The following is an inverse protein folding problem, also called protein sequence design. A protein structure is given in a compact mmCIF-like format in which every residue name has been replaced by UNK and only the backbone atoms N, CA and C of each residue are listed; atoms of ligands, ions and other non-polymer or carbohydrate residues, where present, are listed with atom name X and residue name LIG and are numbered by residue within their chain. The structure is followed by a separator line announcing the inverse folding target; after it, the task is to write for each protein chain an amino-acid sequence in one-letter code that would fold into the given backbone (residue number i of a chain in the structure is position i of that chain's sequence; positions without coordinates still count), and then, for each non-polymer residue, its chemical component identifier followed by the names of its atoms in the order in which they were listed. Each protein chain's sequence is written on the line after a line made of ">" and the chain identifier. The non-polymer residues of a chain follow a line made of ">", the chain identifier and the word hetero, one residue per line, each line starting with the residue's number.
data_IF_784239188023
#
_entry.id   IF_784239188023
#
_cell.length_a   1.000
_cell.length_b   1.000
_cell.length_c   1.000
_cell.angle_alpha   90.00
_cell.angle_beta   90.00
_cell.angle_gamma   90.00
#
_symmetry.space_group_name_H-M   'P 1'
#
loop_
_entity.id
_entity.type
_entity.pdbx_description
1 polymer ?
#
# COMPACT_ATOMS: atom_id res chain seq x y z
N UNK A 1 17.23 13.80 -22.15
CA UNK A 1 16.15 13.89 -21.26
C UNK A 1 16.14 12.87 -19.76
N UNK A 2 16.29 13.43 -18.59
CA UNK A 2 16.23 12.84 -17.38
C UNK A 2 15.09 11.49 -18.18
N UNK A 3 15.75 9.87 -17.44
CA UNK A 3 14.73 9.22 -17.03
C UNK A 3 14.16 9.08 -15.93
N UNK A 4 13.38 8.56 -15.63
CA UNK A 4 12.34 8.68 -14.41
C UNK A 4 12.43 7.18 -13.97
N UNK A 5 13.40 6.97 -13.09
CA UNK A 5 13.07 5.41 -12.91
C UNK A 5 12.42 5.47 -11.29
N UNK A 6 11.41 5.44 -11.12
CA UNK A 6 10.76 5.02 -10.41
C UNK A 6 11.11 3.87 -9.18
N UNK A 7 11.67 4.03 -8.02
CA UNK A 7 11.91 3.46 -7.12
C UNK A 7 10.68 2.42 -6.19
N UNK A 8 10.96 1.28 -6.62
CA UNK A 8 9.23 0.07 -6.34
C UNK A 8 9.09 0.24 -4.58
N UNK A 9 9.24 1.04 -3.82
CA UNK A 9 8.60 0.62 -2.28
C UNK A 9 7.43 1.20 -2.00
N UNK A 10 6.76 0.37 -1.86
CA UNK A 10 5.30 0.14 -1.13
C UNK A 10 4.98 0.72 -0.70
N UNK A 11 5.42 1.50 0.66
CA UNK A 11 5.60 2.67 1.50
C UNK A 11 5.03 4.30 0.42
N UNK A 12 6.10 4.38 -0.41
CA UNK A 12 6.14 5.25 -1.27
C UNK A 12 5.13 5.27 -1.94
N UNK A 13 4.59 4.47 -2.56
CA UNK A 13 3.25 4.23 -3.08
C UNK A 13 1.51 4.52 -2.89
N UNK A 14 2.02 4.21 -1.41
CA UNK A 14 0.74 4.19 -0.64
C UNK A 14 0.63 6.01 -0.73
N UNK A 15 1.93 6.74 -0.02
CA UNK A 15 1.17 8.11 -0.28
C UNK A 15 1.21 8.95 -1.78
N UNK A 16 1.94 8.16 -2.32
CA UNK A 16 1.79 9.00 -4.29
C UNK A 16 0.19 8.57 -4.33
N UNK A 17 -0.65 7.53 -4.39
CA UNK A 17 -1.81 7.09 -4.36
C UNK A 17 -2.68 8.30 -3.38
N UNK A 18 -2.25 8.40 -2.33
CA UNK A 18 -3.19 9.23 -1.84
C UNK A 18 -3.09 10.82 -2.10
N UNK A 19 -1.64 11.29 -2.74
CA UNK A 19 -1.71 12.72 -3.35
C UNK A 19 -2.80 12.62 -5.17
N UNK A 20 -2.81 11.61 -5.86
CA UNK A 20 -2.97 11.35 -6.93
C UNK A 20 -4.73 11.14 -6.75
N UNK A 21 -5.29 10.30 -5.85
CA UNK A 21 -6.80 10.32 -5.54
C UNK A 21 -7.36 11.71 -5.03
N UNK A 22 -6.45 12.15 -4.21
CA UNK A 22 -7.32 14.01 -3.80
C UNK A 22 -6.60 15.15 -5.02
N UNK A 23 -6.25 14.62 -5.59
CA UNK A 23 -5.62 15.81 -6.59
C UNK A 23 -4.53 16.58 -6.31
N UNK A 24 -4.06 16.77 -5.01
CA UNK A 24 -3.26 17.59 -4.43
C UNK A 24 -2.04 17.70 -5.12
N UNK A 25 -1.64 19.08 -5.94
CA UNK A 25 -0.30 19.29 -6.69
C UNK A 25 0.81 19.14 -5.62
N UNK A 26 1.54 17.80 -6.55
CA UNK A 26 3.50 17.65 -5.78
C UNK A 26 3.99 17.81 -6.92
N UNK A 27 5.21 17.72 -6.16
CA UNK A 27 6.84 17.86 -6.44
C UNK A 27 7.16 16.49 -6.21
N UNK A 28 7.51 15.35 -7.60
CA UNK A 28 8.06 14.34 -6.75
C UNK A 28 9.48 14.27 -6.84
N UNK A 29 10.80 13.62 -6.04
CA UNK A 29 11.43 13.59 -5.71
C UNK A 29 12.27 12.50 -5.78
N UNK A 30 13.00 12.03 -6.62
CA UNK A 30 13.04 10.73 -7.08
C UNK A 30 14.29 10.23 -5.74
N UNK A 31 14.70 8.95 -5.08
CA UNK A 31 15.44 8.87 -4.02
C UNK A 31 16.32 7.19 -4.34
N UNK A 32 17.05 7.05 -4.95
CA UNK A 32 17.81 5.73 -3.91
C UNK A 32 17.59 5.68 -2.68
N UNK A 33 17.08 4.51 -2.18
CA UNK A 33 17.60 3.95 -0.52
C UNK A 33 19.09 3.59 -0.09
N UNK A 34 19.53 3.17 -1.17
CA UNK A 34 20.38 2.39 -0.93
C UNK A 34 22.12 3.86 -1.20
N UNK A 35 21.61 4.68 -1.83
CA UNK A 35 22.48 5.75 -1.80
C UNK A 35 21.62 7.40 -1.74
N UNK A 36 21.51 7.56 -0.07
CA UNK A 36 20.92 8.58 0.31
C UNK A 36 20.85 9.94 -0.15
N UNK A 37 20.15 10.61 -0.98
CA UNK A 37 20.39 11.87 -1.38
C UNK A 37 20.91 13.31 -0.27
N UNK A 38 21.68 14.18 -0.18
CA UNK A 38 21.72 15.20 0.54
C UNK A 38 20.43 16.05 1.05
N UNK A 39 19.55 16.08 -0.31
CA UNK A 39 18.35 16.74 -0.11
C UNK A 39 17.76 16.17 0.45
N UNK A 40 17.38 14.70 0.39
CA UNK A 40 16.80 13.40 1.52
C UNK A 40 16.80 13.68 3.22
N UNK A 41 18.37 13.57 3.21
CA UNK A 41 18.75 13.89 4.49
C UNK A 41 18.85 15.22 5.15
N UNK A 42 18.80 16.15 4.47
CA UNK A 42 18.38 17.66 4.78
C UNK A 42 16.94 17.62 5.10
N UNK A 43 16.24 17.45 4.35
CA UNK A 43 14.79 17.49 4.91
C UNK A 43 14.24 16.13 6.51
N UNK A 44 15.00 14.98 6.12
CA UNK A 44 14.87 13.99 7.02
C UNK A 44 16.20 13.20 7.50
N UNK A 45 17.12 13.65 8.71
CA UNK A 45 17.92 13.39 8.95
C UNK A 45 17.94 11.48 8.89
N UNK A 46 16.67 10.85 9.20
CA UNK A 46 16.40 9.18 9.24
C UNK A 46 17.04 8.49 7.61
N UNK A 47 16.72 9.63 6.42
CA UNK A 47 16.38 9.02 5.11
C UNK A 47 15.43 8.31 4.98
N UNK A 48 14.46 7.95 5.77
CA UNK A 48 13.03 7.22 5.51
C UNK A 48 12.46 7.68 4.48
N UNK A 49 11.94 6.93 3.40
CA UNK A 49 10.79 7.06 2.59
C UNK A 49 9.39 6.16 2.66
N UNK A 50 8.57 6.98 1.92
CA UNK A 50 7.68 8.11 1.86
C UNK A 50 8.77 9.37 2.94
N UNK A 51 9.06 10.73 2.43
CA UNK A 51 9.14 11.84 3.46
C UNK A 51 8.32 12.84 2.70
N UNK A 52 7.69 13.84 2.91
CA UNK A 52 6.99 15.14 2.03
C UNK A 52 7.43 16.56 3.38
N UNK A 53 8.07 17.52 2.37
CA UNK A 53 8.12 18.87 3.20
C UNK A 53 6.56 19.71 2.82
N UNK A 54 5.60 19.19 4.69
CA UNK A 54 4.64 19.12 4.98
C UNK A 54 4.28 21.20 4.58
N UNK A 55 3.57 21.56 4.14
CA UNK A 55 3.74 23.13 4.60
C UNK A 55 3.07 23.68 5.72
N UNK A 56 3.83 24.81 6.56
CA UNK A 56 3.30 25.19 7.60
C UNK A 56 2.14 26.36 7.62
N UNK A 57 1.59 26.59 8.60
CA UNK A 57 0.31 27.96 8.52
C UNK A 57 0.98 29.08 8.43
N UNK A 58 0.46 29.93 7.97
CA UNK A 58 0.83 31.52 7.85
C UNK A 58 1.99 31.45 6.88
N UNK A 59 2.62 31.04 5.76
CA UNK A 59 3.94 30.98 4.97
C UNK A 59 5.29 30.93 5.60
N UNK A 60 4.88 30.15 7.02
CA UNK A 60 5.98 29.52 7.61
C UNK A 60 7.23 28.54 7.47
N UNK A 61 7.39 28.45 6.04
CA UNK A 61 8.04 27.76 5.67
C UNK A 61 7.27 25.61 5.35
N UNK A 62 8.39 25.19 5.16
CA UNK A 62 7.96 23.47 5.54
C UNK A 62 8.82 22.64 6.33
N UNK A 63 8.27 21.84 7.07
CA UNK A 63 8.71 20.64 7.87
C UNK A 63 8.26 19.34 7.24
N UNK A 64 9.45 18.47 7.93
CA UNK A 64 9.71 16.71 6.93
C UNK A 64 8.26 16.25 7.88
N UNK A 65 7.47 15.52 7.13
CA UNK A 65 6.92 14.39 7.77
C UNK A 65 7.43 13.16 7.14
N UNK A 66 7.14 12.13 8.02
CA UNK A 66 7.55 11.02 7.70
C UNK A 66 6.40 9.68 8.37
N UNK A 67 6.45 8.64 7.98
CA UNK A 67 5.33 7.49 8.23
C UNK A 67 4.15 7.55 6.94
N UNK A 68 4.36 6.88 6.32
CA UNK A 68 2.72 6.83 4.79
C UNK A 68 1.63 6.82 5.29
N UNK A 69 1.49 6.03 6.61
CA UNK A 69 0.18 6.04 7.14
C UNK A 69 0.17 7.56 7.69
N UNK A 70 0.75 8.18 8.31
CA UNK A 70 0.50 9.73 9.50
C UNK A 70 0.62 10.53 8.15
N UNK A 71 1.52 10.41 7.25
CA UNK A 71 1.42 11.59 6.06
C UNK A 71 -0.02 11.68 5.31
N UNK A 72 -0.38 10.28 4.88
CA UNK A 72 -2.18 10.05 4.74
C UNK A 72 -2.64 11.54 5.08
N UNK A 73 -3.20 10.59 6.50
CA UNK A 73 -4.04 11.09 7.52
C UNK A 73 -3.56 12.81 7.52
N UNK A 74 -2.59 13.38 7.52
CA UNK A 74 -2.39 14.89 7.35
C UNK A 74 -2.83 15.05 6.28
N UNK A 75 -2.61 14.91 5.18
CA UNK A 75 -2.85 15.08 3.54
C UNK A 75 -4.61 14.75 3.53
N UNK A 76 -5.48 14.24 4.56
CA UNK A 76 -7.02 14.28 4.56
C UNK A 76 -7.29 15.05 4.98
N UNK A 77 -6.70 15.96 6.34
CA UNK A 77 -7.11 17.01 7.45
C UNK A 77 -6.43 18.15 6.79
N UNK A 78 -5.52 18.20 5.98
CA UNK A 78 -5.08 19.45 5.83
C UNK A 78 -5.15 19.94 4.48
N UNK A 79 -5.95 18.91 3.37
CA UNK A 79 -6.80 19.19 1.91
C UNK A 79 -8.26 18.99 2.38
N UNK A 80 -8.75 19.19 3.32
CA UNK A 80 -10.40 19.32 3.11
C UNK A 80 -11.22 18.90 2.46
N UNK A 81 -10.71 20.35 1.17
CA UNK A 81 -11.54 20.38 -0.02
C UNK A 81 -11.41 19.81 -0.97
N UNK A 82 -10.25 18.63 -1.18
CA UNK A 82 -10.40 17.96 -1.75
C UNK A 82 -10.48 16.63 -1.37
N UNK A 83 -11.53 16.29 -2.72
CA UNK A 83 -12.14 14.96 -2.72
C UNK A 83 -11.48 13.49 -3.95
N UNK A 84 -11.81 12.54 -3.47
CA UNK A 84 -12.65 12.04 -2.27
C UNK A 84 -12.24 11.85 -1.40
N UNK A 85 -12.96 12.06 -0.44
CA UNK A 85 -12.67 11.79 1.08
C UNK A 85 -12.12 10.33 1.53
N UNK A 86 -10.96 10.32 2.05
CA UNK A 86 -10.28 9.07 2.49
C UNK A 86 -10.44 8.50 3.56
N UNK A 87 -11.30 9.15 4.72
CA UNK A 87 -11.59 8.81 6.15
C UNK A 87 -13.29 9.58 6.05
N UNK A 88 -14.18 8.57 7.05
CA UNK A 88 -15.51 9.15 7.47
C UNK A 88 -15.40 10.57 8.38
N UNK A 89 -16.74 11.06 7.85
CA UNK A 89 -16.55 12.14 9.53
C UNK A 89 -16.65 11.86 10.56
N UNK A 90 -17.01 10.93 10.58
CA UNK A 90 -17.74 10.61 12.22
C UNK A 90 -16.55 9.91 13.03
N UNK A 91 -16.58 10.33 14.40
CA UNK A 91 -15.12 10.14 15.33
C UNK A 91 -15.15 8.08 15.27
N UNK A 92 -16.08 8.02 15.66
CA UNK A 92 -16.18 6.12 15.55
C UNK A 92 -15.59 5.23 14.44
N UNK A 93 -16.14 5.89 13.32
CA UNK A 93 -16.26 5.22 12.08
C UNK A 93 -14.35 5.88 11.33
N UNK A 94 -13.78 6.94 11.72
CA UNK A 94 -12.56 7.02 11.63
C UNK A 94 -11.39 6.27 12.63
N UNK A 95 -11.72 6.05 13.51
CA UNK A 95 -11.00 4.81 14.80
C UNK A 95 -11.34 3.59 14.16
N UNK A 96 -12.68 3.08 13.49
CA UNK A 96 -12.81 1.80 12.76
C UNK A 96 -11.61 2.06 11.68
N UNK A 97 -11.56 3.41 10.84
CA UNK A 97 -10.85 2.69 9.71
C UNK A 97 -9.46 2.78 9.65
N UNK A 98 -8.92 3.24 11.43
CA UNK A 98 -7.89 3.51 11.83
C UNK A 98 -7.23 1.50 12.36
N UNK A 99 -7.86 1.46 12.67
CA UNK A 99 -7.65 -0.41 13.30
C UNK A 99 -7.68 -0.88 12.28
N UNK A 100 -8.20 -1.00 10.83
CA UNK A 100 -7.97 -1.66 9.68
C UNK A 100 -6.93 -1.21 9.28
N UNK A 101 -6.39 -0.09 9.14
CA UNK A 101 -4.81 0.21 8.21
C UNK A 101 -3.82 0.30 9.38
N UNK A 102 -4.24 -0.20 10.87
CA UNK A 102 -3.37 -1.21 11.47
C UNK A 102 -2.89 -1.98 10.88
N UNK A 103 -4.03 -3.11 10.77
CA UNK A 103 -3.74 -4.39 10.85
C UNK A 103 -3.12 -4.69 9.45
N UNK A 104 -3.58 -4.06 8.43
CA UNK A 104 -2.94 -3.98 7.20
C UNK A 104 -1.09 -4.03 7.84
N UNK A 105 -0.36 -3.52 8.46
CA UNK A 105 0.57 -3.10 8.64
C UNK A 105 1.21 -4.26 9.85
N UNK A 106 0.36 -4.76 11.13
CA UNK A 106 0.60 -5.90 11.97
C UNK A 106 0.14 -6.87 11.33
N UNK A 107 -0.66 -7.40 10.23
CA UNK A 107 -1.18 -8.65 9.79
C UNK A 107 -0.30 -9.04 8.64
N UNK A 108 -1.48 -8.18 7.46
CA UNK A 108 -1.15 -8.71 6.49
C UNK A 108 0.37 -8.51 5.68
N UNK A 109 1.43 -6.96 6.02
CA UNK A 109 2.23 -6.77 5.69
C UNK A 109 3.51 -7.67 5.89
N UNK A 110 3.39 -8.04 7.55
CA UNK A 110 4.23 -9.00 8.08
C UNK A 110 4.37 -10.63 7.29
N UNK A 111 3.20 -11.20 7.43
CA UNK A 111 2.90 -12.19 6.66
C UNK A 111 3.30 -12.42 5.31
N UNK A 112 2.91 -11.31 4.35
CA UNK A 112 3.30 -11.33 2.73
C UNK A 112 5.00 -11.09 2.91
N UNK A 113 5.48 -10.48 3.96
CA UNK A 113 7.19 -10.14 3.71
C UNK A 113 7.76 -11.91 4.13
N UNK A 114 7.20 -12.25 5.24
CA UNK A 114 7.66 -13.63 5.66
C UNK A 114 7.76 -14.53 4.93
N UNK A 115 6.71 -14.83 3.86
CA UNK A 115 6.66 -15.45 2.39
C UNK A 115 7.81 -14.96 1.59
N UNK A 116 7.86 -13.87 1.33
CA UNK A 116 9.25 -13.20 0.55
C UNK A 116 10.46 -14.01 1.12
N UNK A 117 10.67 -14.00 2.13
CA UNK A 117 11.92 -14.03 2.83
C UNK A 117 12.21 -15.55 3.55
N UNK A 118 10.87 -16.22 3.13
CA UNK A 118 11.19 -17.88 4.12
C UNK A 118 12.30 -18.36 3.57
N UNK A 119 13.18 -19.49 4.57
CA UNK A 119 14.51 -20.43 4.16
C UNK A 119 13.46 -21.67 4.09
N UNK A 120 12.41 -22.11 4.17
CA UNK A 120 12.36 -23.38 3.72
C UNK A 120 10.89 -23.52 3.33
N UNK A 121 10.24 -24.57 2.64
CA UNK A 121 8.74 -24.68 2.10
C UNK A 121 7.78 -24.27 3.50
N UNK A 122 8.38 -25.16 4.51
CA UNK A 122 7.64 -25.32 5.97
C UNK A 122 7.36 -23.62 6.52
N UNK A 123 8.07 -22.91 6.42
CA UNK A 123 8.06 -21.49 7.14
C UNK A 123 7.51 -20.91 6.12
N UNK A 124 7.45 -20.81 4.75
CA UNK A 124 6.57 -20.33 3.56
C UNK A 124 5.09 -20.46 4.09
N UNK A 125 4.87 -21.80 3.95
CA UNK A 125 3.73 -22.27 3.70
C UNK A 125 2.70 -22.25 5.09
N UNK A 126 3.19 -21.98 6.20
CA UNK A 126 3.12 -21.53 7.50
C UNK A 126 2.49 -19.89 7.65
N UNK A 127 3.49 -19.29 6.56
CA UNK A 127 3.16 -17.72 6.38
C UNK A 127 2.41 -17.62 5.25
N UNK A 128 1.93 -18.34 4.73
CA UNK A 128 0.79 -17.98 3.56
C UNK A 128 -0.50 -18.63 4.64
N UNK A 129 -0.12 -19.23 5.51
CA UNK A 129 -2.05 -19.62 6.05
C UNK A 129 -2.05 -18.69 7.01
N UNK A 130 -0.81 -18.12 7.67
CA UNK A 130 -1.64 -16.66 8.63
C UNK A 130 -1.71 -15.45 7.59
N UNK A 131 -1.23 -15.60 6.21
CA UNK A 131 -1.69 -14.20 5.18
C UNK A 131 -2.73 -14.68 4.90
N UNK A 132 -3.20 -15.75 4.52
CA UNK A 132 -4.89 -15.64 4.06
C UNK A 132 -5.71 -15.85 5.17
N UNK A 133 -5.58 -16.60 5.94
CA UNK A 133 -6.36 -15.80 7.48
C UNK A 133 -6.28 -14.41 7.27
N UNK A 134 -5.12 -13.67 7.51
CA UNK A 134 -5.62 -11.77 7.74
C UNK A 134 -5.89 -11.36 6.24
N UNK A 135 -6.14 -12.24 5.64
CA UNK A 135 -6.86 -11.52 4.07
C UNK A 135 -8.32 -11.93 4.31
N UNK A 136 -8.42 -12.92 4.22
CA UNK A 136 -10.21 -13.19 5.21
C UNK A 136 -10.82 -12.24 6.05
N UNK A 137 -9.91 -12.18 7.07
CA UNK A 137 -10.65 -11.34 8.28
C UNK A 137 -10.77 -9.99 7.72
N UNK A 138 -9.73 -9.48 7.03
CA UNK A 138 -9.76 -8.04 6.23
C UNK A 138 -10.78 -7.96 5.31
N UNK A 139 -10.92 -9.05 4.50
CA UNK A 139 -12.09 -8.99 3.47
C UNK A 139 -13.85 -8.93 3.94
N UNK A 140 -13.62 -9.62 5.42
CA UNK A 140 -14.76 -9.59 5.56
C UNK A 140 -15.41 -8.55 6.61
N UNK A 141 -14.40 -7.63 7.01
CA UNK A 141 -14.70 -6.55 7.58
C UNK A 141 -15.15 -5.20 6.38
N UNK A 142 -14.53 -5.51 4.99
CA UNK A 142 -15.16 -4.60 4.05
C UNK A 142 -16.40 -4.38 3.72
N UNK A 143 -17.08 -2.86 3.87
CA UNK A 143 -18.31 -3.06 3.12
C UNK A 143 -18.96 -4.24 2.06
N UNK A 144 -20.09 -4.70 2.28
CA UNK A 144 -20.50 -6.19 1.68
C UNK A 144 -20.96 -5.30 -0.08
N UNK A 145 -21.44 -4.55 0.07
CA UNK A 145 -21.40 -4.01 -1.51
C UNK A 145 -20.31 -3.30 -2.29
N UNK A 146 -19.68 -2.42 -1.43
CA UNK A 146 -18.24 -1.69 -1.60
C UNK A 146 -18.49 -0.97 -3.04
N UNK A 147 -17.51 -0.91 -3.93
CA UNK A 147 -16.40 -1.95 -3.94
C UNK A 147 -15.12 -1.72 -3.48
N UNK A 148 -15.40 -0.60 -2.06
CA UNK A 148 -14.22 -0.37 -1.56
C UNK A 148 -14.04 -1.11 0.19
N UNK A 149 -13.24 -0.39 0.90
CA UNK A 149 -13.02 -1.20 1.67
C UNK A 149 -14.65 -0.64 3.04
N UNK A 150 -14.67 1.06 2.87
CA UNK A 150 -15.63 1.64 3.86
C UNK A 150 -16.94 2.04 2.94
N UNK A 151 -16.72 0.92 1.64
CA UNK A 151 -18.32 1.25 0.56
C UNK A 151 -17.83 2.08 -0.78
N UNK A 152 -18.77 2.72 -1.51
CA UNK A 152 -18.77 3.11 -2.58
C UNK A 152 -17.06 3.68 -3.22
N UNK A 153 -16.77 4.75 -1.89
CA UNK A 153 -15.45 5.86 -2.05
C UNK A 153 -14.48 4.93 -1.94
N UNK A 154 -13.26 4.96 -2.47
CA UNK A 154 -11.77 4.36 -1.89
C UNK A 154 -11.17 5.11 -0.26
N UNK A 155 -11.16 4.73 0.33
CA UNK A 155 -10.53 5.00 1.95
C UNK A 155 -9.23 4.65 2.07
N UNK A 156 -8.56 5.17 3.20
CA UNK A 156 -7.11 4.82 3.65
C UNK A 156 -7.21 3.49 3.79
N UNK A 157 -7.87 2.93 4.78
CA UNK A 157 -7.77 1.17 4.65
C UNK A 157 -7.14 0.40 3.36
N UNK A 158 -8.02 0.88 2.00
CA UNK A 158 -7.90 0.51 0.47
C UNK A 158 -6.62 0.56 0.41
N UNK A 159 -5.72 1.95 0.38
CA UNK A 159 -4.73 2.54 0.11
C UNK A 159 -3.38 2.12 1.10
N UNK A 160 -3.14 1.93 2.39
CA UNK A 160 -2.98 1.07 3.15
C UNK A 160 -2.72 -0.37 2.49
N UNK A 161 -2.91 -1.06 2.11
CA UNK A 161 -3.08 -2.39 1.48
C UNK A 161 -2.63 -2.36 -0.25
N UNK A 162 -3.00 -1.74 -0.76
CA UNK A 162 -3.41 -1.42 -2.18
C UNK A 162 -1.77 -1.77 -3.09
N UNK A 163 -0.31 -1.47 -2.44
CA UNK A 163 1.20 -1.35 -2.93
C UNK A 163 1.13 -2.35 -2.86
N UNK A 164 0.84 -3.61 -1.76
CA UNK A 164 1.12 -5.01 -1.43
C UNK A 164 0.59 -5.69 -2.73
N UNK A 165 -0.67 -5.59 -3.00
CA UNK A 165 -1.68 -6.27 -3.89
C UNK A 165 -0.81 -6.00 -5.69
N UNK A 166 -0.20 -5.13 -5.33
CA UNK A 166 0.52 -4.72 -7.37
C UNK A 166 1.35 -5.11 -7.11
N UNK A 167 2.30 -5.54 -5.76
CA UNK A 167 3.37 -6.35 -5.70
C UNK A 167 3.39 -8.43 -5.28
N UNK A 168 2.06 -8.66 -5.66
CA UNK A 168 1.86 -9.87 -4.99
C UNK A 168 2.47 -10.96 -6.49
N UNK A 169 2.24 -10.34 -7.81
CA UNK A 169 3.23 -11.30 -9.09
C UNK A 169 4.35 -11.40 -8.55
N UNK A 170 5.59 -10.75 -7.44
CA UNK A 170 6.16 -11.43 -7.17
C UNK A 170 6.37 -12.64 -6.72
N UNK A 171 5.58 -12.37 -5.27
CA UNK A 171 5.61 -14.21 -4.73
C UNK A 171 4.89 -14.84 -5.59
N UNK A 172 4.40 -14.64 -6.75
CA UNK A 172 3.60 -15.44 -7.83
C UNK A 172 4.45 -16.22 -8.28
N UNK A 173 5.57 -15.21 -9.41
CA UNK A 173 6.51 -15.65 -9.95
C UNK A 173 7.38 -16.17 -9.14
N UNK A 174 8.01 -16.03 -8.27
CA UNK A 174 9.40 -15.79 -7.62
C UNK A 174 9.49 -17.40 -6.26
N UNK A 175 7.86 -17.19 -5.96
CA UNK A 175 7.81 -18.28 -4.46
C UNK A 175 6.98 -19.19 -4.85
N UNK A 176 7.07 -20.80 -4.91
CA UNK A 176 6.32 -21.93 -4.93
C UNK A 176 5.13 -22.04 -4.01
N UNK A 177 4.25 -22.35 -5.05
CA UNK A 177 2.48 -21.96 -4.62
C UNK A 177 2.17 -20.37 -3.98
N UNK A 178 2.78 -19.69 -4.36
CA UNK A 178 2.39 -17.91 -4.58
C UNK A 178 2.02 -18.05 -3.66
N UNK A 179 1.12 -16.38 -3.29
CA UNK A 179 0.55 -16.09 -2.38
C UNK A 179 -0.49 -17.07 -2.04
N UNK A 180 -1.66 -17.98 -2.60
CA UNK A 180 -2.42 -18.96 -2.19
C UNK A 180 -3.78 -18.33 -2.37
N UNK A 181 -3.69 -17.09 -2.71
CA UNK A 181 -5.06 -16.61 -3.36
C UNK A 181 -6.08 -17.39 -4.09
N UNK A 182 -7.50 -18.22 -3.77
CA UNK A 182 -7.61 -19.08 -4.85
C UNK A 182 -8.14 -18.33 -5.98
N UNK A 183 -7.92 -19.13 -7.56
CA UNK A 183 -9.02 -18.69 -8.23
C UNK A 183 -10.64 -18.84 -8.06
N UNK A 184 -11.08 -17.66 -9.09
CA UNK A 184 -12.75 -18.07 -9.06
C UNK A 184 -13.29 -18.91 -9.01
N UNK A 185 -14.14 -19.66 -8.31
CA UNK A 185 -14.83 -21.19 -7.53
C UNK A 185 -13.68 -22.08 -7.04
N UNK A 186 -12.30 -21.63 -6.88
CA UNK A 186 -11.47 -22.28 -5.71
C UNK A 186 -11.24 -22.15 -4.51
N UNK A 187 -12.31 -21.53 -4.31
CA UNK A 187 -12.47 -20.73 -2.49
C UNK A 187 -12.97 -21.51 -1.54
N UNK A 188 -13.98 -22.56 -1.93
CA UNK A 188 -14.13 -23.50 -1.28
C UNK A 188 -15.62 -23.04 -0.22
N UNK A 189 -15.27 -23.37 0.99
CA UNK A 189 -16.36 -22.48 2.25
C UNK A 189 -16.33 -21.00 2.43
N UNK A 190 -15.05 -20.41 1.75
CA UNK A 190 -14.76 -19.02 1.94
C UNK A 190 -14.70 -18.40 0.11
N UNK A 191 -15.30 -19.09 -1.01
CA UNK A 191 -15.97 -18.48 -1.97
C UNK A 191 -16.20 -16.82 -1.95
N UNK A 192 -17.19 -17.18 -1.12
CA UNK A 192 -17.78 -15.81 -0.81
C UNK A 192 -17.22 -14.43 -0.69
N UNK A 193 -16.05 -14.52 0.28
CA UNK A 193 -14.75 -13.84 1.03
C UNK A 193 -14.39 -13.47 -0.21
N UNK A 194 -13.76 -14.86 -0.72
CA UNK A 194 -12.71 -14.33 -1.36
C UNK A 194 -13.47 -13.85 -2.97
N UNK A 195 -14.73 -13.58 -3.49
CA UNK A 195 -15.44 -13.40 -4.22
C UNK A 195 -15.42 -11.53 -4.13
N UNK A 196 -15.85 -11.27 -2.62
CA UNK A 196 -15.29 -9.67 -2.25
C UNK A 196 -13.95 -9.17 -2.33
N UNK A 197 -13.41 -10.41 -2.16
CA UNK A 197 -11.68 -9.84 -2.63
C UNK A 197 -11.67 -9.43 -3.81
N UNK A 198 -12.28 -10.53 -4.50
CA UNK A 198 -11.31 -9.96 -6.41
C UNK A 198 -12.18 -8.55 -6.51
N UNK A 199 -13.54 -8.52 -6.54
CA UNK A 199 -14.31 -7.31 -6.70
C UNK A 199 -13.39 -6.20 -5.81
N UNK A 200 -13.04 -6.04 -4.73
CA UNK A 200 -12.03 -5.13 -4.34
C UNK A 200 -10.42 -4.97 -4.60
N UNK A 201 -9.94 -5.97 -4.87
CA UNK A 201 -8.89 -5.86 -6.01
C UNK A 201 -8.48 -5.49 -6.94
N UNK A 202 -9.67 -5.96 -8.09
CA UNK A 202 -10.07 -5.36 -9.58
C UNK A 202 -10.65 -3.56 -9.67
N UNK A 203 -11.31 -3.65 -8.49
CA UNK A 203 -11.69 -1.86 -8.20
C UNK A 203 -10.65 -0.92 -8.04
N UNK A 204 -9.22 -1.43 -7.16
CA UNK A 204 -8.11 -1.41 -6.74
C UNK A 204 -7.15 -0.78 -7.97
N UNK A 205 -6.70 -2.28 -8.69
CA UNK A 205 -5.95 -1.59 -9.93
C UNK A 205 -6.55 -1.38 -10.96
N UNK A 206 -7.77 -1.09 -10.91
CA UNK A 206 -8.80 -0.82 -11.66
C UNK A 206 -8.35 1.14 -11.92
N UNK A 207 -8.22 1.54 -10.93
CA UNK A 207 -8.23 2.65 -10.85
C UNK A 207 -6.52 3.57 -11.08
N UNK A 208 -6.62 5.23 -11.87
CA UNK A 208 -5.70 5.97 -12.76
C UNK A 208 -4.37 6.04 -11.48
N UNK A 209 -5.11 6.47 -10.43
CA UNK A 209 -4.13 6.26 -8.95
C UNK A 209 -3.01 5.36 -8.82
N UNK A 210 -3.49 4.22 -9.08
CA UNK A 210 -2.99 2.97 -8.79
C UNK A 210 -1.80 2.64 -9.75
N UNK A 211 -2.82 3.11 -11.28
CA UNK A 211 -1.69 2.61 -12.11
C UNK A 211 -0.37 4.09 -12.29
N UNK A 212 -0.69 5.27 -12.59
CA UNK A 212 0.27 5.91 -12.46
C UNK A 212 1.01 6.05 -11.41
N UNK A 213 0.59 5.55 -10.36
CA UNK A 213 1.78 5.40 -9.47
C UNK A 213 3.04 4.03 -8.92
N UNK A 214 2.38 2.95 -10.27
CA UNK A 214 2.80 1.81 -10.12
C UNK A 214 4.05 2.11 -11.49
N UNK A 215 5.50 1.27 -11.03
CA UNK A 215 6.46 1.26 -11.74
C UNK A 215 6.61 -0.21 -12.90
N UNK A 216 6.97 -0.09 -14.48
CA UNK A 216 7.14 -1.80 -14.92
C UNK A 216 7.45 -2.54 -14.19
N UNK A 217 7.19 -3.61 -14.35
CA UNK A 217 7.39 -4.69 -13.59
C UNK A 217 8.95 -5.43 -13.75
N UNK A 218 9.91 -4.86 -14.30
CA UNK A 218 11.18 -5.59 -14.77
C UNK A 218 12.06 -4.63 -14.04
N UNK A 219 11.18 -3.29 -13.44
CA UNK A 219 12.22 -3.02 -12.21
C UNK A 219 12.01 -3.58 -10.76
N UNK A 220 10.39 -4.03 -10.63
CA UNK A 220 10.72 -5.00 -9.28
C UNK A 220 11.35 -6.35 -9.02
N UNK A 221 10.65 -7.22 -10.46
CA UNK A 221 11.99 -7.92 -11.03
C UNK A 221 13.47 -7.71 -10.89
N UNK A 222 14.21 -6.89 -11.08
CA UNK A 222 15.12 -7.09 -10.63
C UNK A 222 15.99 -6.86 -9.51
N UNK A 223 14.84 -5.55 -8.63
CA UNK A 223 15.01 -5.98 -7.24
C UNK A 223 14.89 -7.31 -6.51
N UNK A 224 13.91 -7.84 -6.81
CA UNK A 224 13.27 -9.44 -6.34
C UNK A 224 14.97 -10.18 -6.64
N UNK A 225 15.04 -10.58 -7.64
CA UNK A 225 16.25 -11.23 -8.00
C UNK A 225 17.71 -10.36 -7.54
N UNK A 226 18.07 -9.33 -7.01
CA UNK A 226 19.12 -8.88 -6.67
C UNK A 226 18.75 -8.96 -5.06
N UNK A 227 17.59 -9.26 -4.38
CA UNK A 227 17.31 -9.28 -2.83
C UNK A 227 17.24 -10.50 -2.32
N UNK A 228 16.40 -11.81 -3.40
CA UNK A 228 15.92 -13.08 -3.14
C UNK A 228 16.59 -13.96 -3.79
N UNK A 229 17.41 -13.45 -4.90
CA UNK A 229 18.76 -14.41 -4.97
C UNK A 229 20.03 -14.53 -4.70
N UNK A 230 19.55 -14.36 -2.54
CA UNK A 230 20.44 -14.86 -2.10
C UNK A 230 19.85 -15.59 -0.92
#
# INVERSE_FOLDING_TARGET
>A
MPQVVRHPVATVQRTWITLEEKKILYQYIETNPYDKSPSLLALNPKGLVPTIGAPLPNNQGTKPLYESNIINEYLEEAYPDHTPHLLPKGPFERARARIWIDFVGSRITPNYRKIQYAKSTEERDAARAEFLKAVKEFTREMDPEGPYFLGEEIGLPDIALAPWVARFFMVEKFKEGGTGIPAEGEGGKDEGVWRRWRKWEAAIKGRESFKNTFSERVYYENIATQEWAR
#
